data_IF_712853396584
#
_entry.id   IF_712853396584
#
_cell.length_a   1.000
_cell.length_b   1.000
_cell.length_c   1.000
_cell.angle_alpha   90.00
_cell.angle_beta   90.00
_cell.angle_gamma   90.00
#
_symmetry.space_group_name_H-M   'P 1'
#
loop_
_entity.id
_entity.type
_entity.pdbx_description
1 polymer ?
#
# COMPACT_ATOMS: atom_id res chain seq x y z
N UNK A 1 -3.31 -0.89 3.29
CA UNK A 1 -4.00 -2.19 3.19
C UNK A 1 -2.79 -2.87 3.94
N UNK A 2 -1.79 -3.60 3.42
CA UNK A 2 -1.18 -4.48 4.37
C UNK A 2 -1.07 -4.45 5.56
N UNK A 3 -0.43 -2.92 5.79
CA UNK A 3 -0.15 -2.86 7.36
C UNK A 3 -1.27 -2.91 8.44
N UNK A 4 -2.44 -2.61 8.02
CA UNK A 4 -3.88 -3.23 8.80
C UNK A 4 -4.02 -4.30 8.72
N UNK A 5 -3.76 -5.22 7.87
CA UNK A 5 -3.59 -6.83 7.27
C UNK A 5 -2.79 -7.65 8.86
N UNK A 6 -1.44 -7.37 8.82
CA UNK A 6 -0.76 -7.68 9.52
C UNK A 6 -0.84 -6.93 11.33
N UNK A 7 -1.39 -5.87 11.54
CA UNK A 7 -2.48 -6.12 12.41
C UNK A 7 -3.04 -6.18 13.03
N UNK A 8 -4.40 -6.84 12.49
CA UNK A 8 -4.97 -7.69 12.29
C UNK A 8 -4.86 -9.46 12.75
N UNK A 9 -3.81 -9.70 11.60
CA UNK A 9 -3.20 -10.82 11.90
C UNK A 9 -2.79 -10.96 13.59
N UNK A 10 -1.88 -9.97 13.59
CA UNK A 10 -1.16 -10.02 15.36
C UNK A 10 -2.03 -10.12 16.16
N UNK A 11 -3.24 -9.42 15.95
CA UNK A 11 -4.57 -9.32 16.87
C UNK A 11 -5.13 -11.11 16.80
N UNK A 12 -5.21 -12.11 16.25
CA UNK A 12 -5.24 -13.68 16.18
C UNK A 12 -6.97 -13.23 15.00
N UNK A 13 -6.88 -12.04 14.26
CA UNK A 13 -7.79 -12.27 13.15
C UNK A 13 -7.13 -12.53 11.31
N UNK A 14 -7.72 -13.49 10.98
CA UNK A 14 -7.52 -13.87 9.55
C UNK A 14 -7.60 -12.58 8.73
N UNK A 15 -6.40 -12.40 8.03
CA UNK A 15 -6.81 -11.38 7.06
C UNK A 15 -7.93 -11.32 6.12
N UNK A 16 -8.04 -12.52 5.45
CA UNK A 16 -9.21 -12.57 4.25
C UNK A 16 -10.50 -12.00 5.28
N UNK A 17 -10.95 -12.69 6.38
CA UNK A 17 -11.49 -12.08 7.35
C UNK A 17 -12.00 -10.35 7.49
N UNK A 18 -10.36 -10.08 7.93
CA UNK A 18 -10.22 -8.41 8.11
C UNK A 18 -10.64 -7.88 6.49
N UNK A 19 -9.95 -8.38 5.59
CA UNK A 19 -10.45 -7.66 4.39
C UNK A 19 -11.97 -7.50 4.30
N UNK A 20 -12.60 -8.81 4.47
CA UNK A 20 -14.11 -9.04 4.45
C UNK A 20 -14.63 -7.77 5.01
N UNK A 21 -14.59 -7.95 6.47
CA UNK A 21 -15.37 -6.25 7.48
C UNK A 21 -14.61 -5.09 7.01
N UNK A 22 -13.68 -4.43 6.52
CA UNK A 22 -13.06 -3.37 6.39
C UNK A 22 -13.51 -3.14 4.77
N UNK A 23 -13.44 -4.18 3.96
CA UNK A 23 -14.07 -3.71 2.38
C UNK A 23 -15.50 -3.62 2.34
N UNK A 24 -16.65 -3.75 3.57
CA UNK A 24 -17.48 -3.31 3.58
C UNK A 24 -18.00 -2.25 4.21
N UNK A 25 -16.70 -1.69 5.15
CA UNK A 25 -16.95 -0.17 5.73
C UNK A 25 -16.39 0.94 5.05
N UNK A 26 -16.00 2.01 5.90
CA UNK A 26 -15.62 3.11 5.33
C UNK A 26 -14.12 3.11 5.13
N UNK A 27 -12.96 1.99 5.36
CA UNK A 27 -11.83 2.10 5.05
C UNK A 27 -11.98 1.03 3.90
N UNK A 28 -12.65 0.71 2.98
CA UNK A 28 -13.09 -0.16 1.89
C UNK A 28 -11.99 1.22 1.04
N UNK A 29 -10.63 0.13 -0.21
CA UNK A 29 -10.12 0.41 -0.76
C UNK A 29 -9.92 -0.03 -2.31
N UNK A 30 -9.48 0.27 -3.42
CA UNK A 30 -8.99 -0.37 -3.90
C UNK A 30 -7.57 -1.08 -3.93
N UNK A 31 -6.58 -0.65 -3.38
CA UNK A 31 -5.45 -1.08 -2.52
C UNK A 31 -5.69 -2.43 -1.86
N UNK A 32 -7.19 -1.95 -0.44
CA UNK A 32 -7.69 -3.24 0.26
C UNK A 32 -7.84 -4.62 -0.92
N UNK A 33 -8.96 -3.78 -1.66
CA UNK A 33 -9.05 -5.31 -2.82
C UNK A 33 -8.16 -6.02 -3.64
N UNK A 34 -7.38 -5.54 -3.98
CA UNK A 34 -6.49 -5.87 -4.58
C UNK A 34 -5.27 -6.66 -3.56
N UNK A 35 -5.00 -6.33 -2.38
CA UNK A 35 -4.19 -7.35 -1.48
C UNK A 35 -4.95 -8.26 -1.01
N UNK A 36 -6.29 -8.31 -0.57
CA UNK A 36 -7.22 -9.32 -0.25
C UNK A 36 -7.64 -10.47 -1.66
N UNK A 37 -7.38 -9.68 -2.90
CA UNK A 37 -6.84 -11.30 -3.93
C UNK A 37 -5.62 -12.16 -4.21
N UNK A 38 -5.01 -11.32 -3.31
CA UNK A 38 -4.17 -12.11 -3.36
C UNK A 38 -3.76 -12.85 -1.80
N UNK A 39 -4.29 -13.22 -1.14
CA UNK A 39 -4.55 -13.39 0.66
C UNK A 39 -3.76 -12.37 1.54
N UNK A 40 -3.89 -11.68 1.08
CA UNK A 40 -2.89 -10.27 1.64
C UNK A 40 -1.52 -10.11 1.80
N UNK A 41 -0.55 -10.98 0.58
CA UNK A 41 0.48 -11.20 0.26
C UNK A 41 0.72 -9.74 -0.53
N UNK A 42 1.86 -9.50 -0.29
CA UNK A 42 2.52 -8.57 -1.88
C UNK A 42 3.37 -9.01 -2.79
N UNK A 43 3.65 -10.41 -2.37
CA UNK A 43 4.58 -11.35 -3.28
C UNK A 43 4.64 -11.02 -4.83
N UNK A 44 3.56 -11.18 -5.43
CA UNK A 44 2.83 -11.13 -6.43
C UNK A 44 3.28 -9.52 -6.96
N UNK A 45 2.73 -8.99 -6.40
CA UNK A 45 2.59 -7.08 -6.15
C UNK A 45 4.35 -6.87 -6.77
N UNK A 46 5.43 -7.23 -5.69
CA UNK A 46 6.41 -7.25 -5.84
C UNK A 46 7.37 -7.61 -7.29
N UNK A 47 6.59 -8.60 -7.59
CA UNK A 47 7.18 -8.86 -9.40
C UNK A 47 6.77 -7.80 -10.42
N UNK A 48 5.52 -7.69 -10.33
CA UNK A 48 5.13 -7.00 -11.36
C UNK A 48 4.80 -5.29 -11.17
N UNK A 49 4.87 -4.65 -9.44
CA UNK A 49 4.38 -3.82 -9.95
C UNK A 49 5.36 -2.61 -8.91
N UNK A 50 7.04 -2.94 -8.29
CA UNK A 50 7.55 -2.62 -7.22
C UNK A 50 8.13 -1.20 -8.20
N UNK A 51 8.70 -1.32 -9.18
CA UNK A 51 9.41 -0.66 -9.96
C UNK A 51 8.59 0.45 -10.86
N UNK A 52 7.03 -0.20 -11.41
CA UNK A 52 6.02 1.13 -11.59
C UNK A 52 5.76 1.95 -10.66
N UNK A 53 5.64 1.26 -9.48
CA UNK A 53 5.32 2.46 -7.97
C UNK A 53 6.45 2.84 -7.76
N UNK A 54 7.58 2.83 -7.77
CA UNK A 54 8.89 3.57 -7.77
C UNK A 54 8.74 4.46 -8.44
N UNK A 55 8.24 4.53 -10.05
CA UNK A 55 8.86 5.38 -11.15
C UNK A 55 7.64 6.48 -11.04
N UNK A 56 6.31 6.01 -10.59
CA UNK A 56 5.30 7.09 -10.11
C UNK A 56 5.70 7.41 -8.87
N UNK A 57 5.73 6.78 -8.03
CA UNK A 57 5.79 8.08 -6.60
C UNK A 57 7.07 8.73 -6.65
N UNK A 58 7.88 8.59 -7.50
CA UNK A 58 9.48 9.33 -8.03
C UNK A 58 8.57 10.80 -8.75
N UNK A 59 7.96 11.00 -9.78
CA UNK A 59 7.57 11.57 -10.62
C UNK A 59 6.57 12.32 -9.72
N UNK A 60 5.39 11.94 -8.46
CA UNK A 60 4.79 12.88 -7.89
C UNK A 60 5.70 13.48 -7.13
N UNK A 61 6.71 12.88 -6.24
CA UNK A 61 7.46 13.73 -5.56
C UNK A 61 8.41 14.70 -6.10
N UNK A 62 8.96 14.60 -7.75
CA UNK A 62 9.64 16.20 -8.12
C UNK A 62 8.36 17.09 -8.84
N UNK A 63 6.88 16.80 -9.08
CA UNK A 63 6.01 17.57 -9.05
C UNK A 63 5.98 18.40 -7.44
N UNK A 64 5.60 17.81 -6.64
CA UNK A 64 5.58 18.39 -5.26
C UNK A 64 6.98 19.50 -5.31
N UNK A 65 7.54 18.85 -5.63
CA UNK A 65 8.68 19.82 -5.04
C UNK A 65 9.29 20.77 -6.07
N UNK A 66 8.67 20.84 -7.40
CA UNK A 66 8.78 21.65 -8.11
C UNK A 66 7.82 22.56 -8.10
N UNK A 67 6.48 22.47 -7.50
CA UNK A 67 5.07 23.43 -7.03
C UNK A 67 5.74 24.14 -5.77
N UNK A 68 6.69 23.84 -4.74
CA UNK A 68 6.65 24.25 -3.63
C UNK A 68 5.75 23.85 -2.59
N UNK A 69 5.23 22.09 -2.87
CA UNK A 69 4.02 21.69 -2.23
C UNK A 69 4.61 20.31 -1.36
N UNK A 70 4.34 20.52 -0.05
CA UNK A 70 4.60 19.65 0.97
C UNK A 70 3.77 18.33 0.26
N UNK A 71 3.77 17.31 0.01
CA UNK A 71 3.38 15.61 -0.66
C UNK A 71 2.48 15.10 0.91
N UNK A 72 3.24 15.34 1.96
CA UNK A 72 2.48 15.15 3.43
C UNK A 72 2.09 13.29 3.36
N UNK A 73 1.69 12.98 3.86
CA UNK A 73 1.47 11.54 4.74
C UNK A 73 1.20 10.64 3.18
N UNK A 74 0.63 11.22 2.30
CA UNK A 74 0.54 10.07 1.29
C UNK A 74 1.61 9.45 0.04
N UNK A 75 2.63 10.54 0.41
CA UNK A 75 4.38 10.25 -0.14
C UNK A 75 4.74 9.24 1.11
N UNK A 76 4.48 9.60 2.37
CA UNK A 76 5.03 8.62 3.22
C UNK A 76 4.42 7.32 3.17
N UNK A 77 3.56 7.26 3.02
CA UNK A 77 2.68 6.07 3.18
C UNK A 77 3.17 5.04 1.88
N UNK A 78 3.29 6.06 0.54
CA UNK A 78 4.02 5.29 -0.40
C UNK A 78 5.23 4.58 -0.58
N UNK A 79 6.30 5.35 0.39
CA UNK A 79 7.23 4.92 0.95
C UNK A 79 7.56 3.94 1.60
N UNK A 80 6.87 3.92 2.47
CA UNK A 80 6.42 2.62 3.62
C UNK A 80 6.20 1.26 2.50
N UNK A 81 4.87 1.58 1.55
CA UNK A 81 4.73 0.87 0.62
C UNK A 81 6.12 0.43 -0.52
N UNK A 82 7.22 0.97 -0.74
CA UNK A 82 7.86 0.78 -1.51
C UNK A 82 8.77 -0.55 -1.32
N UNK A 83 8.92 0.38 0.63
CA UNK A 83 10.32 -1.07 1.04
C UNK A 83 9.26 -2.09 1.23
N UNK A 84 8.12 -2.01 1.56
CA UNK A 84 7.53 -3.62 1.80
C UNK A 84 7.26 -4.13 0.37
N UNK A 85 7.73 -3.08 -0.77
CA UNK A 85 7.67 -4.25 -2.17
C UNK A 85 9.45 -4.33 -2.81
N UNK A 86 10.07 -4.40 -1.66
CA UNK A 86 11.12 -4.65 -2.22
C UNK A 86 12.34 -3.74 -2.97
N UNK A 87 11.48 -2.44 -3.14
CA UNK A 87 11.87 -1.40 -4.53
C UNK A 87 12.32 0.33 -3.43
N UNK A 88 12.46 0.44 -2.64
CA UNK A 88 12.55 2.02 -1.79
C UNK A 88 13.37 2.39 -3.14
N UNK A 89 12.38 3.84 -2.63
CA UNK A 89 13.19 5.14 -3.60
C UNK A 89 14.14 5.71 -3.12
#
# INVERSE_FOLDING_TARGET
>A
AKTALDLGQGLGVAPEKLAEVIGRGSGNSFALTSVARFGGSLDMLKQVAGGLLHKDVSLIADIAAKAGVEPGAVLDAADAALVLLDNPR
#
